data_IF_708155711034
#
_entry.id   IF_708155711034
#
_cell.length_a   1.000
_cell.length_b   1.000
_cell.length_c   1.000
_cell.angle_alpha   90.00
_cell.angle_beta   90.00
_cell.angle_gamma   90.00
#
_symmetry.space_group_name_H-M   'P 1'
#
loop_
_entity.id
_entity.type
_entity.pdbx_description
1 polymer ?
#
# COMPACT_ATOMS: atom_id res chain seq x y z
N UNK A 1 16.00 30.92 -3.98
CA UNK A 1 15.04 30.00 -4.97
C UNK A 1 13.50 30.42 -3.77
N UNK A 2 12.57 31.43 -3.99
CA UNK A 2 11.89 31.78 -2.58
C UNK A 2 10.88 30.79 -2.75
N UNK A 3 10.62 29.98 -1.83
CA UNK A 3 9.04 29.19 -1.74
C UNK A 3 8.21 30.39 -1.38
N UNK A 4 6.88 30.31 -2.06
CA UNK A 4 6.03 31.02 -2.21
C UNK A 4 5.37 30.57 -1.28
N UNK A 5 4.75 31.49 -0.17
CA UNK A 5 3.93 30.75 0.98
C UNK A 5 2.87 29.65 0.58
N UNK A 6 2.53 28.75 0.86
CA UNK A 6 1.52 27.14 0.14
C UNK A 6 0.88 27.83 1.14
N UNK A 7 -0.14 28.15 0.93
CA UNK A 7 -1.75 27.96 1.33
C UNK A 7 -2.00 26.44 1.27
N UNK A 8 -1.83 25.80 3.06
CA UNK A 8 -2.06 24.58 3.28
C UNK A 8 -3.31 23.65 2.33
N UNK A 9 -2.50 23.58 0.77
CA UNK A 9 -3.89 22.90 0.13
C UNK A 9 -3.81 21.63 0.27
N UNK A 10 -5.05 21.13 0.69
CA UNK A 10 -5.98 19.89 0.85
C UNK A 10 -5.68 19.25 -0.63
N UNK A 11 -5.34 18.11 -0.28
CA UNK A 11 -5.56 17.11 -1.17
C UNK A 11 -6.56 16.44 -1.49
N UNK A 12 -7.15 15.91 -2.63
CA UNK A 12 -8.27 15.62 -3.07
C UNK A 12 -7.74 13.86 -2.52
N UNK A 13 -8.96 12.93 -2.30
CA UNK A 13 -8.35 11.54 -2.31
C UNK A 13 -7.96 10.86 -3.68
N UNK A 14 -8.60 11.55 -5.24
CA UNK A 14 -7.98 11.16 -6.49
C UNK A 14 -6.62 11.50 -6.94
N UNK A 15 -6.07 12.92 -6.10
CA UNK A 15 -5.33 13.08 -6.50
C UNK A 15 -4.25 12.54 -5.77
N UNK A 16 -4.27 11.99 -4.63
CA UNK A 16 -3.49 11.27 -3.83
C UNK A 16 -3.15 9.90 -4.46
N UNK A 17 -4.13 9.52 -5.17
CA UNK A 17 -4.13 7.92 -5.66
C UNK A 17 -3.42 8.33 -6.68
N UNK A 18 -3.75 9.29 -7.51
CA UNK A 18 -2.93 9.67 -8.56
C UNK A 18 -1.79 9.92 -8.50
N UNK A 19 -0.93 10.15 -7.27
CA UNK A 19 0.60 10.63 -7.21
C UNK A 19 1.17 9.03 -6.62
N UNK A 20 -0.16 8.69 -5.33
CA UNK A 20 0.71 7.36 -5.13
C UNK A 20 1.06 6.35 -6.42
N UNK A 21 -0.05 6.08 -7.20
CA UNK A 21 0.59 5.04 -8.32
C UNK A 21 1.61 5.62 -9.33
N UNK A 22 1.90 7.36 -9.47
CA UNK A 22 3.36 7.36 -9.89
C UNK A 22 4.49 7.37 -8.85
N UNK A 23 4.47 7.33 -7.73
CA UNK A 23 5.26 7.70 -6.41
C UNK A 23 5.39 5.64 -6.59
N UNK A 24 4.54 4.62 -6.54
CA UNK A 24 4.78 3.38 -6.62
C UNK A 24 5.54 2.72 -7.84
N UNK A 25 4.74 3.19 -9.46
CA UNK A 25 6.01 3.04 -10.05
C UNK A 25 7.47 3.44 -10.00
N UNK A 26 7.39 4.45 -9.80
CA UNK A 26 9.44 5.23 -10.16
C UNK A 26 9.30 6.39 -8.96
N UNK A 27 9.79 5.83 -7.50
CA UNK A 27 10.14 6.96 -7.00
C UNK A 27 11.21 8.02 -7.58
N UNK A 28 12.18 7.69 -8.12
CA UNK A 28 13.15 8.54 -9.02
C UNK A 28 12.03 9.32 -10.02
N UNK A 29 11.52 8.77 -10.56
CA UNK A 29 10.93 9.83 -11.29
C UNK A 29 9.77 10.70 -11.10
N UNK A 30 9.06 10.40 -9.95
CA UNK A 30 8.27 10.77 -8.73
C UNK A 30 8.83 12.62 -8.77
N UNK A 31 10.32 12.12 -8.16
CA UNK A 31 11.35 13.05 -7.05
C UNK A 31 11.71 14.00 -8.46
N UNK A 32 11.99 13.61 -10.06
CA UNK A 32 11.94 14.80 -10.67
C UNK A 32 10.97 15.45 -10.88
N UNK A 33 9.71 15.03 -10.84
CA UNK A 33 7.98 15.53 -11.12
C UNK A 33 7.82 16.38 -10.09
N UNK A 34 8.28 16.14 -8.75
CA UNK A 34 8.21 17.14 -7.65
C UNK A 34 9.11 18.92 -8.17
N UNK A 35 10.24 18.51 -8.63
CA UNK A 35 10.85 19.86 -9.28
C UNK A 35 10.10 20.35 -10.36
N UNK A 36 9.15 19.88 -10.52
CA UNK A 36 8.45 20.43 -12.26
C UNK A 36 7.44 21.14 -12.03
N UNK A 37 6.56 20.30 -10.93
CA UNK A 37 5.15 20.73 -10.63
C UNK A 37 5.37 20.49 -9.20
N UNK A 38 3.81 20.68 -8.30
CA UNK A 38 3.92 20.87 -6.99
C UNK A 38 2.94 19.65 -6.63
N UNK A 39 3.59 18.25 -6.48
CA UNK A 39 2.30 17.30 -6.46
C UNK A 39 2.59 16.87 -5.04
N UNK A 40 1.64 16.24 -3.92
CA UNK A 40 1.76 15.75 -2.66
C UNK A 40 3.33 15.10 -2.47
N UNK A 41 3.55 15.58 -1.06
CA UNK A 41 5.22 15.19 -0.40
C UNK A 41 5.07 13.42 -0.33
N UNK A 42 6.25 13.39 -0.04
CA UNK A 42 6.49 11.68 0.01
C UNK A 42 5.79 11.15 1.31
N UNK A 43 6.08 12.22 2.34
CA UNK A 43 5.44 12.40 3.60
C UNK A 43 3.61 12.14 3.45
N UNK A 44 3.49 12.78 2.82
CA UNK A 44 1.73 12.78 2.57
C UNK A 44 1.60 11.71 2.24
N UNK A 45 1.79 11.46 0.98
CA UNK A 45 1.41 9.77 0.45
C UNK A 45 1.86 8.41 1.74
N UNK A 46 3.06 8.46 2.30
CA UNK A 46 3.21 7.58 3.07
C UNK A 46 1.70 8.08 4.20
N UNK A 47 1.74 9.02 4.98
CA UNK A 47 0.30 9.09 5.69
C UNK A 47 -0.87 8.75 5.30
N UNK A 48 -0.80 8.42 3.74
CA UNK A 48 -2.42 8.22 3.37
C UNK A 48 -2.15 6.91 3.15
N UNK A 49 -1.07 5.98 3.03
CA UNK A 49 -0.97 4.44 3.09
C UNK A 49 -0.76 4.06 4.37
N UNK A 50 -0.39 4.77 5.64
CA UNK A 50 -0.70 4.33 6.72
C UNK A 50 -2.00 4.11 7.23
N UNK A 51 -2.93 4.89 6.72
CA UNK A 51 -4.85 4.86 6.82
C UNK A 51 -5.03 2.72 6.45
N UNK A 52 -4.28 2.17 5.69
CA UNK A 52 -4.31 1.13 5.30
C UNK A 52 -3.70 0.11 6.27
N UNK A 53 -4.47 -0.58 6.78
CA UNK A 53 -4.16 -1.80 8.04
C UNK A 53 -4.08 -3.12 7.35
N UNK A 54 -2.72 -3.90 6.67
CA UNK A 54 -2.75 -5.07 5.95
C UNK A 54 -2.22 -5.98 7.53
N UNK A 55 -2.30 -6.86 7.95
CA UNK A 55 -1.77 -7.39 8.79
C UNK A 55 -1.87 -8.78 7.80
N UNK A 56 -1.18 -9.91 8.46
CA UNK A 56 -0.79 -11.18 8.02
C UNK A 56 -2.21 -11.86 8.30
N UNK A 57 -2.39 -12.78 7.26
CA UNK A 57 -3.51 -13.86 7.00
C UNK A 57 -4.39 -12.91 5.51
N UNK A 58 -5.42 -13.81 5.36
CA UNK A 58 -6.48 -13.01 4.88
C UNK A 58 -7.22 -11.62 5.13
N UNK A 59 -6.60 -10.75 4.12
CA UNK A 59 -7.40 -9.02 4.88
C UNK A 59 -9.13 -9.41 3.53
N UNK A 60 -9.72 -9.33 4.61
CA UNK A 60 -10.96 -9.45 4.61
C UNK A 60 -11.67 -8.27 3.41
N UNK A 61 -11.17 -6.99 3.29
CA UNK A 61 -11.43 -5.81 2.53
C UNK A 61 -11.01 -6.06 1.75
N UNK A 62 -9.62 -6.53 1.43
CA UNK A 62 -8.96 -7.02 0.07
C UNK A 62 -10.26 -7.89 -1.02
N UNK A 63 -10.72 -9.40 -0.04
CA UNK A 63 -11.49 -9.65 -0.27
C UNK A 63 -12.85 -9.15 -1.11
N UNK A 64 -13.20 -8.59 0.03
CA UNK A 64 -14.59 -7.51 -0.74
C UNK A 64 -14.44 -6.91 -1.76
N UNK A 65 -13.68 -6.16 -1.68
CA UNK A 65 -12.72 -5.58 -3.21
C UNK A 65 -12.91 -6.64 -4.43
N UNK A 66 -12.36 -7.52 -3.85
CA UNK A 66 -12.11 -9.05 -5.29
C UNK A 66 -13.39 -9.15 -5.64
N UNK A 67 -14.78 -9.66 -4.95
CA UNK A 67 -16.08 -9.81 -5.24
C UNK A 67 -16.36 -8.49 -6.00
N UNK A 68 -16.63 -7.22 -5.34
CA UNK A 68 -17.17 -6.29 -6.60
C UNK A 68 -16.57 -5.99 -7.78
N UNK A 69 -15.18 -6.72 -7.80
CA UNK A 69 -14.22 -6.69 -9.49
C UNK A 69 -15.10 -7.83 -10.10
N UNK A 70 -15.23 -8.98 -9.37
CA UNK A 70 -16.02 -10.24 -9.79
C UNK A 70 -17.31 -10.36 -10.22
N UNK A 71 -18.05 -9.52 -9.57
CA UNK A 71 -19.82 -9.56 -9.90
C UNK A 71 -19.71 -8.36 -11.33
N UNK A 72 -18.64 -7.79 -11.32
CA UNK A 72 -18.95 -6.81 -12.80
C UNK A 72 -18.44 -7.72 -14.11
N UNK A 73 -18.02 -8.72 -14.04
CA UNK A 73 -17.03 -9.99 -14.65
C UNK A 73 -18.43 -10.75 -15.03
N UNK A 74 -17.90 -11.24 -16.78
CA UNK A 74 -18.99 -12.15 -17.41
C UNK A 74 -18.46 -13.26 -16.56
N UNK A 75 -19.48 -14.80 -16.61
CA UNK A 75 -19.21 -15.71 -15.84
C UNK A 75 -18.22 -16.05 -16.13
N UNK A 76 -18.21 -16.79 -17.84
CA UNK A 76 -16.73 -17.57 -17.72
C UNK A 76 -15.48 -16.81 -17.56
N UNK A 77 -15.48 -15.65 -17.08
CA UNK A 77 -14.13 -14.93 -16.57
C UNK A 77 -14.41 -15.47 -15.06
N UNK A 78 -14.90 -16.34 -14.87
CA UNK A 78 -14.96 -15.86 -12.87
C UNK A 78 -14.31 -17.05 -12.28
N UNK A 79 -14.51 -18.47 -13.36
CA UNK A 79 -12.69 -19.25 -12.68
C UNK A 79 -11.90 -19.13 -13.00
N UNK A 80 -11.53 -18.61 -11.80
CA UNK A 80 -9.76 -18.85 -11.56
C UNK A 80 -9.48 -19.95 -10.63
N UNK A 81 -7.97 -19.95 -10.38
CA UNK A 81 -7.18 -20.49 -9.91
C UNK A 81 -6.24 -19.97 -9.08
N UNK A 82 -6.59 -20.10 -8.01
CA UNK A 82 -5.29 -19.54 -6.69
C UNK A 82 -3.85 -20.32 -6.31
N UNK A 83 -3.24 -19.80 -6.65
CA UNK A 83 -2.01 -20.49 -6.52
C UNK A 83 -1.11 -19.47 -5.36
N UNK A 84 -1.05 -20.30 -4.22
CA UNK A 84 0.13 -19.62 -3.18
C UNK A 84 1.16 -20.32 -2.98
N UNK A 85 2.52 -19.25 -2.86
CA UNK A 85 3.41 -19.84 -2.91
C UNK A 85 4.67 -19.32 -1.40
N UNK A 86 5.78 -19.80 -1.19
CA UNK A 86 6.19 -19.36 0.16
C UNK A 86 7.47 -18.45 -0.57
N UNK A 87 7.47 -17.25 -0.12
CA UNK A 87 8.78 -16.75 -0.80
C UNK A 87 10.13 -17.03 0.29
N UNK A 88 11.25 -17.05 0.57
CA UNK A 88 12.31 -16.34 1.86
C UNK A 88 12.61 -15.26 1.86
N UNK A 89 12.54 -14.85 3.19
CA UNK A 89 12.40 -13.60 3.19
C UNK A 89 13.70 -13.85 4.78
N UNK A 90 14.18 -12.47 4.80
CA UNK A 90 15.67 -12.08 5.96
C UNK A 90 15.11 -12.75 6.86
N UNK A 91 15.75 -13.38 8.10
CA UNK A 91 15.25 -13.67 9.22
C UNK A 91 15.50 -12.60 10.26
N UNK A 92 14.74 -11.39 10.38
CA UNK A 92 14.76 -10.56 11.52
C UNK A 92 14.18 -10.46 12.63
N UNK A 93 13.91 -9.44 13.45
CA UNK A 93 13.35 -9.60 14.36
C UNK A 93 12.97 -7.84 14.69
N UNK A 94 11.74 -7.70 14.51
CA UNK A 94 11.43 -6.10 14.29
C UNK A 94 10.12 -5.59 15.13
N UNK A 95 10.45 -4.82 15.96
CA UNK A 95 9.50 -4.18 16.96
C UNK A 95 8.48 -2.81 15.88
N UNK A 96 7.07 -3.43 15.88
CA UNK A 96 6.20 -2.89 15.57
C UNK A 96 5.33 -1.49 16.39
N UNK A 97 6.05 -0.44 16.99
CA UNK A 97 4.99 0.29 17.75
C UNK A 97 3.97 0.90 17.46
N UNK A 98 3.35 0.63 16.24
CA UNK A 98 1.76 0.80 16.30
C UNK A 98 0.59 0.07 16.72
N UNK A 99 1.44 -1.55 17.05
CA UNK A 99 0.42 -2.79 17.77
C UNK A 99 1.30 -3.22 18.65
N UNK A 100 2.47 -2.50 19.07
CA UNK A 100 3.02 -3.14 20.23
C UNK A 100 3.60 -4.07 20.20
N UNK A 101 3.88 -5.16 19.01
CA UNK A 101 4.04 -6.57 18.90
C UNK A 101 5.79 -6.59 17.99
N UNK A 102 6.43 -7.56 18.37
CA UNK A 102 7.59 -8.23 18.07
C UNK A 102 6.84 -9.00 16.39
N UNK A 103 7.49 -8.59 15.43
CA UNK A 103 7.28 -8.83 14.38
C UNK A 103 8.64 -10.12 14.05
N UNK A 104 8.24 -11.08 13.22
CA UNK A 104 9.32 -11.87 12.79
C UNK A 104 9.58 -13.39 14.23
N UNK A 105 8.72 -13.26 15.25
CA UNK A 105 8.77 -14.28 15.97
C UNK A 105 7.48 -15.24 15.46
N UNK A 106 7.09 -15.74 14.01
CA UNK A 106 6.14 -16.37 14.03
C UNK A 106 5.81 -17.87 14.83
N UNK A 107 4.23 -18.39 15.04
CA UNK A 107 4.18 -19.29 15.28
C UNK A 107 3.37 -20.35 14.79
N UNK A 108 4.37 -20.92 14.48
CA UNK A 108 3.85 -22.20 13.13
C UNK A 108 2.82 -23.20 13.94
N UNK A 109 2.25 -23.37 14.81
CA UNK A 109 2.06 -24.41 15.71
C UNK A 109 3.03 -25.66 15.70
N UNK A 110 1.95 -26.43 15.86
CA UNK A 110 2.73 -27.94 15.95
C UNK A 110 3.45 -28.70 15.11
N UNK A 111 3.62 -28.11 13.81
CA UNK A 111 4.66 -28.23 12.98
C UNK A 111 5.72 -27.57 12.69
N UNK A 112 6.54 -27.11 13.63
CA UNK A 112 7.22 -25.96 14.22
C UNK A 112 8.50 -27.24 15.16
#
# INVERSE_FOLDING_TARGET
MNRLPQRERKWTHSEKNFALSLYHASKKAYSLLQKLFVPPSSRTLSRSMHNVNIQPVFNASIMDLFKIKVNTMADQKKLSAILVDEMAIKKFLNYNPTYDIVEGLEDFGSLG
#
